data_IF_403133083411
#
_entry.id   IF_403133083411
#
_cell.length_a   1.000
_cell.length_b   1.000
_cell.length_c   1.000
_cell.angle_alpha   90.00
_cell.angle_beta   90.00
_cell.angle_gamma   90.00
#
_symmetry.space_group_name_H-M   'P 1'
#
loop_
_entity.id
_entity.type
_entity.pdbx_description
1 polymer ?
#
# COMPACT_ATOMS: atom_id res chain seq x y z
N UNK A 1 11.42 -10.13 10.51
CA UNK A 1 11.23 -9.88 12.44
C UNK A 1 12.40 -9.77 12.68
N UNK A 2 13.06 -11.17 13.12
CA UNK A 2 14.06 -11.56 14.00
C UNK A 2 15.34 -10.48 13.35
N UNK A 3 15.85 -9.70 12.10
CA UNK A 3 16.89 -9.12 11.55
C UNK A 3 16.37 -7.44 12.13
N UNK A 4 15.27 -7.16 12.11
CA UNK A 4 15.02 -5.76 12.33
C UNK A 4 15.63 -5.81 13.83
N UNK A 5 14.86 -6.60 14.32
CA UNK A 5 15.13 -6.92 15.83
C UNK A 5 16.21 -7.04 16.50
N UNK A 6 17.39 -7.56 15.66
CA UNK A 6 19.03 -7.16 15.53
C UNK A 6 19.93 -6.01 15.75
N UNK A 7 18.61 -5.17 14.87
CA UNK A 7 19.13 -3.83 14.75
C UNK A 7 18.93 -3.12 15.66
N UNK A 8 18.09 -3.46 16.78
CA UNK A 8 17.21 -2.76 17.88
C UNK A 8 16.02 -2.62 18.19
N UNK A 9 15.32 -3.02 16.70
CA UNK A 9 13.90 -2.61 16.40
C UNK A 9 13.08 -3.65 18.04
N UNK A 10 12.43 -2.89 18.23
CA UNK A 10 11.09 -3.40 18.86
C UNK A 10 10.04 -2.71 19.56
N UNK A 11 9.18 -3.10 20.08
CA UNK A 11 7.32 -2.43 20.53
C UNK A 11 7.57 -0.82 20.47
N UNK A 12 6.98 -0.29 19.64
CA UNK A 12 6.56 1.01 19.20
C UNK A 12 7.48 1.68 18.65
N UNK A 13 9.30 1.28 18.00
CA UNK A 13 9.51 1.96 17.53
C UNK A 13 8.91 2.21 15.84
N UNK A 14 9.60 2.65 15.32
CA UNK A 14 8.84 3.07 13.70
C UNK A 14 10.10 2.58 13.08
N UNK A 15 9.29 1.91 12.23
CA UNK A 15 10.15 1.28 10.56
C UNK A 15 9.81 2.11 9.54
N UNK A 16 10.36 2.88 9.10
CA UNK A 16 10.13 4.14 7.29
C UNK A 16 10.73 3.41 6.40
N UNK A 17 9.54 2.84 5.13
CA UNK A 17 10.06 2.57 4.40
C UNK A 17 9.25 3.50 2.98
N UNK A 18 10.67 3.82 2.57
CA UNK A 18 10.32 4.51 0.60
C UNK A 18 11.13 3.41 -0.82
N UNK A 19 9.85 2.96 -0.56
CA UNK A 19 10.30 1.92 -1.07
C UNK A 19 9.08 1.32 -2.22
N UNK A 20 9.30 1.13 -3.38
CA UNK A 20 8.57 0.70 -4.67
C UNK A 20 7.56 -0.48 -4.31
N UNK A 21 6.42 -0.62 -4.91
CA UNK A 21 5.88 -2.10 -5.36
C UNK A 21 6.37 -2.83 -5.40
N UNK A 22 6.53 -3.76 -3.71
CA UNK A 22 7.48 -4.90 -3.99
C UNK A 22 7.58 -5.83 -2.87
N UNK A 23 7.77 -7.22 -3.16
CA UNK A 23 7.65 -8.07 -1.75
C UNK A 23 8.40 -8.01 -0.64
N UNK A 24 10.02 -7.38 -0.95
CA UNK A 24 10.37 -6.72 0.35
C UNK A 24 9.77 -5.95 1.56
N UNK A 25 8.27 -4.74 0.52
CA UNK A 25 8.03 -3.98 1.91
C UNK A 25 6.83 -5.02 2.03
N UNK A 26 6.25 -5.57 1.76
CA UNK A 26 5.18 -6.74 2.08
C UNK A 26 5.98 -7.20 3.13
N UNK A 27 7.08 -7.98 3.21
CA UNK A 27 8.21 -8.26 4.14
C UNK A 27 8.44 -7.64 5.12
N UNK A 28 8.43 -6.79 4.95
CA UNK A 28 9.24 -5.41 6.30
C UNK A 28 7.71 -5.17 6.65
N UNK A 29 6.64 -4.91 6.36
CA UNK A 29 5.54 -4.62 6.91
C UNK A 29 5.25 -5.92 7.90
N UNK A 30 5.14 -6.82 7.91
CA UNK A 30 4.94 -8.28 8.98
C UNK A 30 5.86 -8.53 9.62
N UNK A 31 6.97 -8.43 9.11
CA UNK A 31 8.13 -8.19 10.36
C UNK A 31 8.01 -7.33 11.30
N UNK A 32 8.00 -6.03 10.89
CA UNK A 32 7.40 -4.73 11.93
C UNK A 32 6.56 -5.34 12.84
N UNK A 33 5.10 -5.81 12.19
CA UNK A 33 4.31 -5.99 13.14
C UNK A 33 4.75 -7.03 14.31
N UNK A 34 5.15 -7.96 14.09
CA UNK A 34 6.12 -9.57 14.44
C UNK A 34 6.35 -8.82 15.98
N UNK A 35 7.09 -7.49 15.81
CA UNK A 35 8.33 -7.26 17.19
C UNK A 35 7.00 -5.71 17.76
N UNK A 36 5.80 -5.48 17.65
CA UNK A 36 5.45 -4.71 18.00
C UNK A 36 5.42 -3.19 17.54
N UNK A 37 6.17 -2.78 16.50
CA UNK A 37 6.45 -1.75 15.96
C UNK A 37 5.98 -1.31 15.11
N UNK A 38 5.80 -0.12 14.68
CA UNK A 38 5.14 0.63 13.64
C UNK A 38 5.59 0.69 12.16
N UNK A 39 4.68 0.17 10.90
CA UNK A 39 5.07 0.30 9.87
C UNK A 39 4.95 1.96 9.07
N UNK A 40 6.18 2.86 8.52
CA UNK A 40 5.83 3.81 8.25
C UNK A 40 5.86 4.21 6.45
N UNK A 41 5.19 3.60 6.00
CA UNK A 41 5.14 3.96 4.42
C UNK A 41 5.31 4.96 3.85
N UNK A 42 5.75 5.07 2.63
CA UNK A 42 6.42 6.92 2.75
C UNK A 42 6.01 6.87 1.41
N UNK A 43 5.40 7.64 0.74
CA UNK A 43 5.72 7.93 -1.08
C UNK A 43 6.44 8.28 -1.61
N UNK A 44 6.94 7.75 -2.25
CA UNK A 44 8.33 7.50 -3.41
C UNK A 44 8.45 8.60 -4.07
N UNK A 45 7.48 9.81 -4.36
CA UNK A 45 7.41 10.79 -5.48
C UNK A 45 8.33 11.64 -4.02
N UNK A 46 8.53 11.73 -3.04
CA UNK A 46 8.56 12.91 -1.90
C UNK A 46 10.03 13.25 -1.95
N UNK A 47 10.28 14.35 -1.94
CA UNK A 47 11.30 14.54 -1.41
C UNK A 47 11.67 16.56 -0.84
N UNK A 48 12.53 16.77 -0.75
CA UNK A 48 13.25 17.74 0.12
C UNK A 48 11.94 17.99 1.58
N UNK A 49 11.52 19.31 1.69
CA UNK A 49 10.78 19.55 2.86
C UNK A 49 9.65 18.86 3.47
N UNK A 50 8.73 17.85 2.01
CA UNK A 50 7.93 17.05 2.45
C UNK A 50 8.92 15.84 3.07
N UNK A 51 9.92 15.18 2.31
CA UNK A 51 10.02 13.97 2.70
C UNK A 51 10.81 14.23 4.01
N UNK A 52 11.77 15.57 4.69
CA UNK A 52 11.96 16.21 5.45
C UNK A 52 10.83 15.94 6.80
N UNK A 53 9.83 16.60 6.81
CA UNK A 53 8.80 16.57 7.36
C UNK A 53 8.34 15.43 7.95
N UNK A 54 8.44 14.21 7.37
CA UNK A 54 7.68 12.97 7.60
C UNK A 54 8.52 12.21 8.06
N UNK A 55 10.01 12.30 7.41
CA UNK A 55 11.25 11.40 8.58
C UNK A 55 10.78 11.93 9.92
N UNK A 56 11.19 13.56 10.03
CA UNK A 56 11.06 14.14 11.48
C UNK A 56 9.86 13.77 12.34
N UNK A 57 8.79 14.08 11.18
CA UNK A 57 7.46 13.49 12.53
C UNK A 57 7.74 12.05 12.63
N UNK A 58 8.23 11.21 11.99
CA UNK A 58 7.70 9.62 12.23
C UNK A 58 8.98 9.32 13.23
N UNK A 59 10.12 10.31 13.35
CA UNK A 59 11.18 9.73 14.02
C UNK A 59 11.40 7.80 13.73
N UNK A 60 11.95 7.40 12.65
CA UNK A 60 11.91 5.84 12.69
C UNK A 60 13.56 5.80 13.32
N UNK A 61 13.68 4.33 13.83
CA UNK A 61 14.63 3.74 14.16
C UNK A 61 15.20 3.25 12.78
N UNK A 62 15.12 2.97 12.46
CA UNK A 62 15.51 1.79 11.04
C UNK A 62 14.87 2.50 9.85
N UNK A 63 15.20 2.65 8.72
CA UNK A 63 14.82 3.20 7.10
C UNK A 63 14.97 2.21 5.94
N UNK A 64 14.23 1.84 5.59
CA UNK A 64 14.62 0.88 4.07
C UNK A 64 13.82 1.74 2.75
N UNK A 65 15.07 2.09 2.04
CA UNK A 65 14.80 2.85 0.91
C UNK A 65 15.22 1.75 -0.28
N UNK A 66 14.71 2.40 -1.57
CA UNK A 66 15.32 1.82 -2.78
C UNK A 66 16.29 2.66 -3.30
N UNK A 67 17.52 1.66 -3.40
CA UNK A 67 18.94 2.27 -4.20
C UNK A 67 18.94 3.33 -4.74
N UNK A 68 18.19 3.18 -5.98
CA UNK A 68 17.83 4.44 -6.63
C UNK A 68 16.57 5.72 -6.35
N UNK A 69 16.23 5.45 -5.14
CA UNK A 69 15.00 6.45 -4.69
C UNK A 69 16.15 7.43 -3.52
N UNK A 70 17.25 6.92 -2.71
CA UNK A 70 18.25 7.58 -2.03
C UNK A 70 18.67 8.50 -1.96
N UNK A 71 18.93 9.25 -3.46
CA UNK A 71 18.74 10.91 -3.78
C UNK A 71 17.93 11.75 -2.94
N UNK A 72 16.67 11.61 -2.74
CA UNK A 72 15.86 11.59 -2.04
C UNK A 72 16.19 12.34 -0.74
N UNK A 73 16.87 12.08 -0.22
CA UNK A 73 16.99 11.98 1.32
C UNK A 73 18.54 13.15 1.02
N UNK A 74 19.28 13.47 -0.28
CA UNK A 74 20.11 14.70 0.19
C UNK A 74 19.95 15.93 0.41
N UNK A 75 20.16 16.31 1.44
CA UNK A 75 19.77 17.82 2.07
C UNK A 75 18.24 17.92 2.77
N UNK A 76 18.09 16.24 3.23
CA UNK A 76 16.93 16.33 4.41
C UNK A 76 17.69 15.79 5.65
N UNK A 77 16.84 16.65 6.61
CA UNK A 77 17.23 16.85 8.32
C UNK A 77 16.27 15.67 9.02
N UNK A 78 16.84 14.71 9.39
CA UNK A 78 16.15 13.79 10.56
C UNK A 78 15.85 14.46 11.47
N UNK A 79 16.14 15.71 12.21
CA UNK A 79 16.21 16.65 13.46
C UNK A 79 16.69 15.74 14.74
N UNK A 80 16.43 15.49 15.83
CA UNK A 80 17.08 14.58 17.33
C UNK A 80 16.56 12.82 16.69
N UNK A 81 16.12 12.56 15.17
CA UNK A 81 15.53 11.18 15.74
C UNK A 81 16.95 10.31 15.55
N UNK A 82 17.40 9.18 16.22
CA UNK A 82 18.37 8.37 16.14
C UNK A 82 18.07 7.12 15.02
N UNK A 83 18.81 7.44 14.01
CA UNK A 83 18.37 6.70 12.87
C UNK A 83 19.42 5.30 12.99
N UNK A 84 19.25 4.10 13.88
CA UNK A 84 19.95 3.23 13.94
C UNK A 84 20.94 2.58 12.24
N UNK A 85 19.93 2.57 11.50
CA UNK A 85 20.07 1.76 10.45
C UNK A 85 19.13 2.07 9.26
N UNK A 86 20.03 2.21 8.29
CA UNK A 86 19.39 2.10 6.22
C UNK A 86 19.54 0.80 6.27
N UNK A 87 19.04 0.72 5.74
CA UNK A 87 18.65 -0.98 4.38
C UNK A 87 18.44 -0.39 3.04
N UNK A 88 19.23 -0.29 1.91
CA UNK A 88 19.15 -0.19 0.86
C UNK A 88 18.29 -1.48 -0.37
N UNK A 89 17.39 -1.39 -0.98
CA UNK A 89 17.01 -2.70 -1.65
C UNK A 89 16.85 -2.05 -2.98
N UNK A 90 17.19 -3.42 -3.67
CA UNK A 90 17.76 -3.48 -5.43
C UNK A 90 18.38 -2.98 -5.86
N UNK A 91 20.03 -2.49 -5.31
CA UNK A 91 20.81 -1.83 -6.18
C UNK A 91 22.18 -2.04 -5.09
N UNK A 92 22.26 -2.39 -3.99
CA UNK A 92 23.24 -2.26 -2.92
C UNK A 92 23.20 -0.91 -2.09
N UNK A 93 24.18 -0.63 -1.78
CA UNK A 93 24.73 0.85 -0.70
C UNK A 93 25.43 1.63 -2.20
N UNK A 94 24.03 2.55 -1.99
CA UNK A 94 24.78 3.83 -3.37
C UNK A 94 26.03 4.45 -3.02
N UNK A 95 27.10 5.03 -4.48
CA UNK A 95 28.45 5.40 -3.77
C UNK A 95 28.40 6.75 -3.17
N UNK A 96 27.44 7.48 -3.25
CA UNK A 96 27.24 8.63 -2.32
C UNK A 96 25.48 8.34 -1.09
N UNK A 97 26.50 8.14 -0.30
CA UNK A 97 25.19 8.01 0.54
C UNK A 97 24.55 8.95 1.37
N UNK A 98 23.48 9.21 1.63
CA UNK A 98 23.09 11.06 1.71
C UNK A 98 23.33 11.06 3.11
N UNK A 99 23.62 12.01 3.65
CA UNK A 99 24.22 12.53 5.13
C UNK A 99 23.55 12.07 5.89
N UNK A 100 22.54 12.22 5.95
CA UNK A 100 21.31 12.02 7.25
C UNK A 100 21.54 10.42 7.46
N UNK A 101 22.19 9.49 6.77
CA UNK A 101 22.49 8.78 6.71
C UNK A 101 23.75 7.82 7.84
N UNK A 102 24.79 8.98 7.62
CA UNK A 102 26.22 9.26 7.73
C UNK A 102 26.20 8.96 8.95
N UNK A 103 25.99 8.62 9.85
CA UNK A 103 25.90 7.82 11.25
C UNK A 103 25.12 6.51 11.76
N UNK A 104 24.07 6.05 10.49
CA UNK A 104 23.67 5.03 11.00
C UNK A 104 24.37 3.69 10.50
N UNK A 105 23.79 2.54 10.95
CA UNK A 105 24.80 1.43 10.01
C UNK A 105 24.27 0.98 8.28
N UNK A 106 25.33 0.96 7.80
CA UNK A 106 24.50 1.45 6.68
C UNK A 106 24.54 -0.16 5.51
N UNK A 107 23.38 -0.92 5.25
CA UNK A 107 23.59 -2.64 4.86
C UNK A 107 22.91 -2.24 3.33
N UNK A 108 23.09 -3.23 2.32
CA UNK A 108 22.65 -4.04 1.52
C UNK A 108 21.27 -4.96 1.87
N UNK A 109 19.71 -4.65 1.45
CA UNK A 109 18.93 -5.89 1.42
C UNK A 109 19.80 -7.37 1.85
N UNK A 110 20.57 -7.93 1.32
CA UNK A 110 21.60 -8.91 1.32
C UNK A 110 22.22 -9.13 2.54
N UNK A 111 23.03 -8.12 2.88
CA UNK A 111 23.72 -7.80 4.21
C UNK A 111 22.94 -8.10 5.28
N UNK A 112 21.76 -6.93 5.06
CA UNK A 112 20.96 -7.25 6.09
C UNK A 112 20.19 -8.62 6.33
N UNK A 113 19.72 -9.27 5.10
CA UNK A 113 19.03 -10.33 5.42
C UNK A 113 20.16 -11.77 6.15
N UNK A 114 21.12 -11.61 5.55
CA UNK A 114 22.50 -12.04 6.57
C UNK A 114 22.43 -11.89 7.58
N UNK A 115 22.29 -11.00 8.43
CA UNK A 115 22.01 -10.57 9.93
C UNK A 115 22.41 -12.02 10.27
N UNK A 116 22.89 -12.06 11.50
CA UNK A 116 22.30 -12.82 12.26
C UNK A 116 20.89 -12.35 13.32
N UNK A 117 20.17 -13.68 13.17
CA UNK A 117 18.75 -13.49 13.90
C UNK A 117 19.00 -13.10 15.39
N UNK A 118 17.93 -12.47 15.62
CA UNK A 118 18.00 -12.10 17.45
C UNK A 118 17.31 -13.51 18.05
N UNK A 119 17.17 -13.51 19.21
CA UNK A 119 16.46 -14.13 19.98
C UNK A 119 15.02 -14.21 19.89
N UNK A 120 14.20 -15.98 19.61
CA UNK A 120 12.97 -15.88 19.09
C UNK A 120 11.82 -15.13 20.04
N UNK A 121 11.84 -14.70 21.41
CA UNK A 121 11.66 -14.14 22.49
C UNK A 121 10.73 -13.18 22.60
N UNK A 122 11.55 -12.17 21.10
CA UNK A 122 11.64 -10.88 21.09
C UNK A 122 10.11 -10.33 20.32
N UNK A 123 9.53 -11.87 19.52
CA UNK A 123 8.08 -11.78 18.77
C UNK A 123 7.14 -11.15 19.83
N UNK A 124 6.20 -10.93 19.30
CA UNK A 124 4.82 -10.42 20.19
C UNK A 124 3.71 -10.74 18.92
N UNK A 125 2.59 -10.76 19.91
CA UNK A 125 1.14 -11.33 19.26
C UNK A 125 0.77 -9.56 19.18
N UNK A 126 0.54 -8.74 18.39
CA UNK A 126 0.21 -7.11 18.62
C UNK A 126 -1.62 -7.44 18.67
N UNK A 127 -1.83 -6.35 19.89
CA UNK A 127 -3.01 -6.49 20.21
C UNK A 127 -3.97 -5.81 18.98
N UNK A 128 -5.47 -6.06 18.86
CA UNK A 128 -6.62 -5.19 17.98
C UNK A 128 -6.33 -3.33 17.85
N UNK A 129 -5.55 -2.94 19.08
CA UNK A 129 -5.56 -1.70 19.23
C UNK A 129 -4.23 -0.55 19.06
N UNK A 130 -3.07 -1.84 19.19
CA UNK A 130 -2.00 -1.35 18.95
C UNK A 130 -1.86 -1.00 17.84
N UNK A 131 -0.99 0.47 17.48
CA UNK A 131 -0.81 0.59 16.46
C UNK A 131 -0.10 0.07 15.68
N UNK A 132 -0.68 0.13 14.23
CA UNK A 132 0.53 -1.13 12.84
C UNK A 132 1.36 0.23 12.47
N UNK A 133 0.58 1.09 11.98
CA UNK A 133 0.92 2.03 10.93
C UNK A 133 0.64 3.35 10.95
N UNK A 134 1.88 4.54 10.75
CA UNK A 134 1.62 5.94 10.38
C UNK A 134 1.40 5.98 9.20
N UNK A 135 0.44 6.52 8.40
CA UNK A 135 0.36 6.88 6.69
C UNK A 135 -0.12 7.97 6.84
N UNK A 136 0.69 8.43 6.05
CA UNK A 136 0.76 10.68 5.63
C UNK A 136 -0.18 10.39 4.45
N UNK A 137 -1.10 11.40 5.42
CA UNK A 137 -2.07 11.89 3.89
C UNK A 137 -1.96 13.68 3.58
N UNK A 138 -2.16 13.85 2.87
CA UNK A 138 -2.35 14.96 2.50
C UNK A 138 -3.14 16.07 2.83
N UNK A 139 -3.16 16.91 3.80
CA UNK A 139 -4.21 17.50 4.73
C UNK A 139 -4.42 18.85 3.36
N UNK A 140 -5.33 19.16 3.50
CA UNK A 140 -6.00 20.36 2.28
C UNK A 140 -5.62 21.73 3.20
N UNK A 141 -5.19 21.72 4.24
CA UNK A 141 -4.28 23.12 4.81
C UNK A 141 -2.96 22.35 5.54
N UNK A 142 -1.71 22.62 4.73
CA UNK A 142 -0.64 22.58 5.36
C UNK A 142 0.32 21.19 5.23
N UNK A 143 0.89 20.95 6.21
CA UNK A 143 1.67 19.71 6.30
C UNK A 143 1.42 18.81 6.28
N UNK A 144 1.69 17.64 5.28
CA UNK A 144 0.86 16.10 6.02
C UNK A 144 0.77 15.81 7.22
N UNK A 145 -0.03 15.04 7.14
CA UNK A 145 -0.50 14.16 8.62
C UNK A 145 -0.76 12.97 8.70
N UNK A 146 0.27 12.37 10.09
CA UNK A 146 0.22 10.92 10.28
C UNK A 146 -0.79 10.48 10.86
N UNK A 147 -1.49 9.30 9.95
CA UNK A 147 -2.69 9.04 11.08
C UNK A 147 -2.07 7.63 11.75
N UNK A 148 -2.38 7.66 12.81
CA UNK A 148 -2.39 6.35 13.18
C UNK A 148 -3.60 5.02 13.35
N UNK A 149 -2.95 4.43 12.84
CA UNK A 149 -3.88 3.27 12.24
C UNK A 149 -3.71 1.89 13.00
N UNK A 150 -4.51 2.08 14.10
CA UNK A 150 -4.74 0.11 15.13
C UNK A 150 -4.54 -0.65 13.91
N UNK A 151 -3.84 -1.92 14.37
CA UNK A 151 -4.22 -3.19 13.66
C UNK A 151 -5.39 -3.66 13.54
N UNK A 152 -6.70 -3.19 13.82
CA UNK A 152 -7.98 -3.66 13.97
C UNK A 152 -8.80 -2.76 12.97
N UNK A 153 -8.16 -1.29 12.54
CA UNK A 153 -8.45 -0.35 11.66
C UNK A 153 -8.32 -1.23 9.96
N UNK A 154 -6.55 -1.31 10.07
CA UNK A 154 -5.98 -1.93 9.16
C UNK A 154 -6.85 -3.45 8.82
N UNK A 155 -7.26 -4.16 9.42
CA UNK A 155 -7.64 -5.65 9.36
C UNK A 155 -9.71 -5.28 8.92
N UNK A 156 -10.25 -3.97 8.93
CA UNK A 156 -11.27 -3.81 8.43
C UNK A 156 -11.39 -3.56 7.37
N UNK A 157 -10.23 -3.02 6.82
CA UNK A 157 -9.91 -2.39 5.30
C UNK A 157 -9.99 -3.77 3.96
N UNK A 158 -9.68 -4.49 4.77
CA UNK A 158 -9.01 -5.79 4.32
C UNK A 158 -10.24 -6.64 3.93
N UNK A 159 -10.75 -6.93 5.27
CA UNK A 159 -12.68 -7.13 5.43
C UNK A 159 -13.73 -6.72 4.54
N UNK A 160 -13.42 -5.31 4.50
CA UNK A 160 -14.67 -4.73 3.57
C UNK A 160 -14.12 -4.58 2.24
N UNK A 161 -13.40 -4.80 1.67
CA UNK A 161 -12.79 -4.87 0.02
C UNK A 161 -13.21 -6.48 -0.04
N UNK A 162 -12.87 -7.34 1.01
CA UNK A 162 -13.39 -9.01 0.81
C UNK A 162 -14.42 -9.09 0.59
N UNK A 163 -15.38 -8.30 1.45
CA UNK A 163 -16.35 -8.48 1.41
C UNK A 163 -17.31 -7.62 0.07
N UNK A 164 -16.60 -6.17 -0.26
CA UNK A 164 -17.26 -5.83 -1.10
C UNK A 164 -17.18 -6.57 -2.44
N UNK A 165 -16.07 -7.07 -2.61
CA UNK A 165 -15.76 -7.60 -3.98
C UNK A 165 -15.77 -9.10 -3.92
N UNK A 166 -16.29 -9.88 -2.69
CA UNK A 166 -16.25 -11.41 -2.73
C UNK A 166 -15.35 -12.44 -2.93
N UNK A 167 -14.22 -11.49 -2.21
CA UNK A 167 -12.47 -12.08 -3.04
C UNK A 167 -12.67 -13.49 -2.13
N UNK A 168 -11.99 -14.62 -3.02
CA UNK A 168 -12.04 -15.75 -2.56
C UNK A 168 -10.78 -16.82 -2.92
N UNK A 169 -9.98 -17.82 -2.34
CA UNK A 169 -8.76 -18.09 -2.65
C UNK A 169 -8.63 -18.28 -4.31
N UNK A 170 -9.50 -18.35 -5.21
CA UNK A 170 -9.11 -18.73 -6.87
C UNK A 170 -9.13 -17.20 -6.98
N UNK A 171 -9.53 -16.51 -6.29
CA UNK A 171 -9.05 -15.16 -7.37
C UNK A 171 -7.50 -14.57 -7.57
N UNK A 172 -7.54 -13.59 -8.44
CA UNK A 172 -6.15 -13.45 -8.90
C UNK A 172 -6.01 -11.52 -8.56
N UNK A 173 -5.24 -10.75 -7.55
CA UNK A 173 -5.72 -9.37 -8.01
C UNK A 173 -4.65 -9.06 -8.23
N UNK A 174 -4.86 -8.23 -9.56
CA UNK A 174 -3.30 -7.14 -10.08
C UNK A 174 -3.88 -6.01 -9.19
N UNK A 175 -2.50 -5.75 -8.19
CA UNK A 175 -1.99 -4.01 -8.11
C UNK A 175 -0.77 -3.74 -8.72
N UNK A 176 -1.98 -2.44 -8.74
CA UNK A 176 -1.29 -1.28 -9.67
C UNK A 176 -1.13 -0.06 -9.01
N UNK A 177 -1.84 -0.10 -8.34
CA UNK A 177 -1.60 0.84 -6.60
C UNK A 177 -0.28 1.02 -6.13
N UNK A 178 -0.05 2.56 -5.60
CA UNK A 178 1.05 2.41 -5.05
C UNK A 178 0.82 1.63 -3.49
N UNK A 179 1.83 0.76 -2.55
CA UNK A 179 1.13 -0.07 -1.55
C UNK A 179 2.06 0.96 -0.37
N UNK A 180 2.44 2.76 -0.36
CA UNK A 180 2.66 3.16 0.46
C UNK A 180 0.99 3.83 0.34
N UNK A 181 0.00 3.82 0.01
CA UNK A 181 -1.37 4.05 -0.23
C UNK A 181 -2.33 2.71 0.84
N UNK A 182 -3.11 3.27 1.32
CA UNK A 182 -4.32 2.35 1.97
C UNK A 182 -4.70 1.01 0.96
N UNK A 183 -5.15 2.22 -0.19
CA UNK A 183 -5.87 1.24 -1.03
C UNK A 183 -5.08 -0.02 -1.55
N UNK A 184 -3.73 0.55 -2.08
CA UNK A 184 -2.94 -0.36 -2.51
C UNK A 184 -2.55 -1.69 -1.73
N UNK A 185 -2.41 -0.95 -0.49
CA UNK A 185 -1.53 -2.01 0.48
C UNK A 185 -2.96 -2.82 1.75
N UNK A 186 -3.84 -1.87 1.93
CA UNK A 186 -4.92 -2.56 2.94
C UNK A 186 -5.69 -3.25 2.15
N UNK A 187 -6.64 -2.17 0.94
CA UNK A 187 -7.50 -2.53 0.38
C UNK A 187 -7.24 -4.07 -0.56
N UNK A 188 -6.11 -3.48 -1.30
CA UNK A 188 -6.22 -4.72 -2.65
C UNK A 188 -5.29 -6.00 -1.41
N UNK A 189 -4.13 -5.72 -1.23
CA UNK A 189 -2.89 -6.75 -0.94
C UNK A 189 -3.44 -7.27 0.58
N UNK A 190 -3.67 -6.41 1.49
CA UNK A 190 -4.48 -7.46 2.80
C UNK A 190 -5.79 -7.78 2.70
N UNK A 191 -6.63 -7.04 1.79
CA UNK A 191 -8.24 -8.09 1.30
C UNK A 191 -8.05 -9.22 0.62
N UNK A 192 -6.62 -9.30 0.04
CA UNK A 192 -6.45 -10.55 -0.85
C UNK A 192 -5.68 -11.76 0.24
N UNK A 193 -4.88 -10.85 1.03
CA UNK A 193 -4.20 -11.72 2.07
C UNK A 193 -5.18 -12.25 3.35
N UNK A 194 -6.67 -11.93 3.51
CA UNK A 194 -7.50 -12.29 4.33
C UNK A 194 -8.54 -13.46 3.62
N UNK A 195 -8.33 -13.14 2.37
CA UNK A 195 -9.62 -14.12 1.53
C UNK A 195 -8.18 -15.37 0.57
N UNK A 196 -6.82 -15.46 1.25
CA UNK A 196 -6.14 -16.43 0.53
C UNK A 196 -6.05 -16.48 -0.88
N UNK A 197 -6.58 -15.48 -1.27
CA UNK A 197 -6.09 -15.27 -3.24
C UNK A 197 -4.64 -14.73 -3.80
N UNK A 198 -4.53 -14.91 -4.79
CA UNK A 198 -3.45 -14.77 -5.20
C UNK A 198 -2.98 -12.93 -5.46
N UNK A 199 -2.08 -12.51 -5.41
CA UNK A 199 -1.48 -11.27 -6.19
C UNK A 199 -0.26 -10.79 -7.09
N UNK A 200 -0.98 -10.44 -7.78
CA UNK A 200 0.40 -9.83 -9.24
C UNK A 200 0.20 -8.10 -8.68
N UNK A 201 1.69 -8.17 -8.75
CA UNK A 201 2.27 -6.65 -8.64
C UNK A 201 3.06 -5.87 -8.92
N UNK A 202 2.54 -4.95 -9.68
CA UNK A 202 3.48 -4.02 -10.69
C UNK A 202 4.07 -2.98 -10.06
N UNK A 203 4.90 -2.20 -10.19
CA UNK A 203 5.85 -1.38 -9.75
C UNK A 203 5.29 0.15 -10.10
N UNK A 204 4.41 -0.01 -10.83
CA UNK A 204 3.52 1.17 -11.34
C UNK A 204 2.54 0.83 -12.37
N UNK A 205 1.33 2.11 -12.25
CA UNK A 205 0.25 1.87 -12.70
C UNK A 205 1.19 2.26 -14.22
N UNK A 206 0.07 1.68 -15.70
CA UNK A 206 0.32 2.18 -17.00
C UNK A 206 -0.64 2.13 -17.78
N UNK A 207 -1.18 3.03 -18.34
CA UNK A 207 -2.54 2.59 -19.29
C UNK A 207 -2.60 1.92 -20.61
N UNK A 208 -0.95 2.24 -21.10
CA UNK A 208 -0.88 1.25 -22.29
C UNK A 208 -0.51 -0.14 -22.10
N UNK A 209 -0.19 -0.53 -20.90
CA UNK A 209 0.24 -1.62 -20.42
C UNK A 209 -0.91 -2.91 -19.81
N UNK A 210 -1.90 -2.29 -18.80
CA UNK A 210 -2.76 -2.23 -18.14
C UNK A 210 -3.70 -3.78 -18.40
N UNK A 211 -4.08 -3.80 -19.57
CA UNK A 211 -4.82 -5.08 -19.87
C UNK A 211 -3.85 -5.97 -20.77
N UNK A 212 -2.50 -5.76 -20.85
CA UNK A 212 -2.15 -7.11 -21.44
C UNK A 212 -0.93 -7.37 -20.05
N UNK A 213 -0.85 -6.39 -19.07
CA UNK A 213 -0.51 -6.90 -17.48
C UNK A 213 -1.57 -7.99 -16.65
N UNK A 214 -2.67 -7.65 -16.84
CA UNK A 214 -4.00 -8.21 -16.40
C UNK A 214 -4.25 -9.41 -17.02
N UNK A 215 -4.10 -9.50 -18.24
CA UNK A 215 -4.36 -11.01 -19.41
C UNK A 215 -2.99 -11.35 -18.50
N UNK A 216 -1.50 -10.97 -18.56
CA UNK A 216 -0.53 -12.10 -17.98
C UNK A 216 -0.74 -12.45 -16.91
N UNK A 217 -1.72 -11.43 -15.93
CA UNK A 217 -1.22 -12.13 -14.70
C UNK A 217 -2.73 -13.36 -14.10
N UNK A 218 -3.52 -12.89 -15.51
CA UNK A 218 -4.89 -13.80 -15.53
C UNK A 218 -5.45 -13.17 -13.97
N UNK A 219 -5.61 -11.58 -13.65
CA UNK A 219 -6.05 -11.33 -13.10
C UNK A 219 -7.84 -11.49 -12.86
N UNK A 220 -8.41 -11.42 -12.01
CA UNK A 220 -9.84 -11.77 -11.82
C UNK A 220 -10.41 -10.96 -11.50
N UNK A 221 -9.61 -9.71 -10.13
CA UNK A 221 -9.80 -8.16 -9.62
C UNK A 221 -9.03 -7.57 -10.31
N UNK A 222 -9.25 -6.36 -9.67
CA UNK A 222 -8.57 -5.15 -10.06
C UNK A 222 -9.41 -3.98 -9.16
N UNK A 223 -8.11 -2.94 -8.90
CA UNK A 223 -8.68 -1.47 -8.52
C UNK A 223 -8.55 -0.47 -9.40
N UNK A 224 -9.45 0.53 -10.01
CA UNK A 224 -8.89 1.69 -10.70
C UNK A 224 -9.50 3.03 -10.17
N UNK A 225 -8.75 3.77 -9.31
CA UNK A 225 -8.89 5.04 -8.92
C UNK A 225 -8.86 6.60 -9.78
N UNK A 226 -9.23 7.55 -9.32
CA UNK A 226 -8.77 8.94 -10.08
C UNK A 226 -9.80 8.21 -11.46
N UNK A 227 -8.57 9.33 -12.02
CA UNK A 227 -8.41 9.11 -13.63
C UNK A 227 -8.04 7.85 -14.39
N UNK A 228 -7.80 7.08 -13.70
CA UNK A 228 -7.26 5.12 -14.07
C UNK A 228 -8.15 4.91 -15.15
N UNK A 229 -9.77 4.60 -14.83
CA UNK A 229 -10.70 4.13 -15.38
C UNK A 229 -10.93 5.02 -16.97
N UNK A 230 -10.77 5.85 -16.44
CA UNK A 230 -10.70 7.13 -17.89
C UNK A 230 -9.73 6.99 -18.85
N UNK A 231 -8.20 7.04 -18.43
CA UNK A 231 -7.36 6.78 -18.87
C UNK A 231 -7.19 5.40 -20.03
N UNK A 232 -7.31 4.34 -19.35
CA UNK A 232 -7.71 2.99 -20.02
C UNK A 232 -8.58 3.06 -21.01
N UNK A 233 -9.91 3.65 -20.32
CA UNK A 233 -10.94 3.87 -21.60
C UNK A 233 -10.79 4.33 -23.01
N UNK A 234 -10.07 5.23 -22.67
CA UNK A 234 -9.67 6.80 -24.00
C UNK A 234 -8.56 5.73 -24.84
N UNK A 235 -8.21 4.45 -24.79
CA UNK A 235 -7.80 3.34 -25.80
C UNK A 235 -8.52 3.49 -26.93
N UNK A 236 -7.83 3.20 -27.81
CA UNK A 236 -8.81 2.51 -29.02
C UNK A 236 -9.87 1.29 -28.43
N UNK A 237 -10.83 1.34 -28.96
CA UNK A 237 -11.68 -0.02 -28.71
C UNK A 237 -10.87 -1.37 -29.62
N UNK A 238 -11.09 -2.55 -29.45
CA UNK A 238 -10.52 -3.65 -29.62
C UNK A 238 -11.59 -4.63 -29.58
N UNK A 239 -11.97 -5.38 -30.58
CA UNK A 239 -12.68 -6.48 -30.40
C UNK A 239 -12.51 -7.85 -29.13
N UNK A 240 -10.74 -7.62 -28.61
CA UNK A 240 -10.02 -8.10 -27.75
C UNK A 240 -10.29 -7.88 -26.36
N UNK A 241 -10.89 -6.75 -26.07
CA UNK A 241 -10.55 -5.91 -24.73
C UNK A 241 -11.47 -6.85 -23.99
N UNK A 242 -12.37 -7.22 -24.72
CA UNK A 242 -13.32 -8.56 -23.45
C UNK A 242 -12.51 -9.95 -23.46
N UNK A 243 -11.49 -10.25 -24.07
CA UNK A 243 -10.77 -11.58 -24.32
C UNK A 243 -9.60 -10.84 -22.72
N UNK A 244 -9.89 -11.03 -21.31
CA UNK A 244 -9.28 -10.96 -20.01
C UNK A 244 -10.28 -12.20 -18.80
N UNK A 245 -9.68 -12.04 -17.99
CA UNK A 245 -10.58 -13.32 -16.66
C UNK A 245 -11.01 -11.98 -15.52
N UNK A 246 -10.85 -10.53 -15.50
CA UNK A 246 -11.72 -9.40 -14.80
C UNK A 246 -12.88 -10.01 -15.01
N UNK A 247 -13.63 -9.99 -13.21
CA UNK A 247 -14.93 -9.99 -13.36
C UNK A 247 -15.53 -8.66 -12.15
N UNK A 248 -14.55 -8.30 -11.96
CA UNK A 248 -14.68 -7.13 -10.77
C UNK A 248 -13.65 -6.03 -11.11
N UNK A 249 -14.37 -4.36 -11.13
CA UNK A 249 -13.14 -3.59 -11.25
C UNK A 249 -13.47 -2.85 -9.55
N UNK A 250 -13.40 -2.11 -8.62
CA UNK A 250 -13.53 -1.51 -7.46
C UNK A 250 -12.63 -0.08 -8.32
N UNK A 251 -13.70 0.70 -8.18
CA UNK A 251 -13.57 2.17 -9.09
C UNK A 251 -13.94 3.30 -8.00
N UNK A 252 -13.34 4.15 -7.76
CA UNK A 252 -13.56 5.49 -7.37
C UNK A 252 -13.33 6.66 -7.39
N UNK A 253 -13.73 7.79 -8.12
CA UNK A 253 -15.16 8.29 -8.35
C UNK A 253 -15.30 7.27 -9.58
N UNK A 254 -16.99 6.98 -10.18
CA UNK A 254 -16.94 6.06 -11.00
C UNK A 254 -18.13 7.44 -11.68
N UNK A 255 -18.04 7.82 -12.95
CA UNK A 255 -18.59 8.56 -13.41
C UNK A 255 -20.09 8.06 -14.70
N UNK A 256 -20.64 8.40 -14.72
CA UNK A 256 -21.76 8.10 -16.46
C UNK A 256 -20.82 8.47 -17.37
N UNK A 257 -20.44 8.38 -17.89
CA UNK A 257 -19.70 9.39 -19.27
C UNK A 257 -18.97 7.94 -19.47
N UNK A 258 -18.62 6.85 -18.48
CA UNK A 258 -17.23 5.89 -19.13
C UNK A 258 -17.71 4.69 -18.44
N UNK A 259 -18.62 4.34 -17.23
CA UNK A 259 -18.99 3.70 -16.36
C UNK A 259 -19.56 2.25 -17.17
N UNK A 260 -20.78 2.54 -17.81
CA UNK A 260 -21.49 1.53 -18.41
C UNK A 260 -20.84 0.77 -19.78
N UNK A 261 -20.17 1.77 -20.58
CA UNK A 261 -19.40 1.54 -21.54
C UNK A 261 -18.11 0.84 -21.49
N UNK A 262 -17.66 1.52 -20.05
CA UNK A 262 -16.37 0.11 -19.42
C UNK A 262 -16.84 -1.03 -19.24
N UNK A 263 -18.28 -1.63 -18.38
CA UNK A 263 -18.64 -2.63 -18.25
C UNK A 263 -18.53 -3.49 -19.24
N UNK A 264 -19.40 -3.10 -20.46
CA UNK A 264 -20.03 -3.73 -21.50
C UNK A 264 -18.51 -4.17 -22.01
N UNK A 265 -17.22 -2.89 -22.26
CA UNK A 265 -16.15 -2.90 -22.93
C UNK A 265 -15.30 -4.42 -22.73
N UNK A 266 -15.06 -4.29 -21.16
CA UNK A 266 -14.11 -4.72 -20.67
C UNK A 266 -14.82 -6.71 -19.95
N UNK A 267 -16.09 -6.63 -20.34
CA UNK A 267 -17.10 -7.95 -19.81
C UNK A 267 -16.75 -7.93 -18.02
N UNK A 268 -16.90 -6.45 -17.80
CA UNK A 268 -16.25 -6.88 -15.66
C UNK A 268 -17.76 -6.13 -15.24
N UNK A 269 -17.58 -6.18 -13.84
CA UNK A 269 -18.45 -5.77 -12.89
C UNK A 269 -17.69 -4.47 -12.16
N UNK A 270 -18.59 -3.13 -12.19
CA UNK A 270 -17.97 -2.15 -11.18
C UNK A 270 -18.51 -1.87 -10.03
N UNK A 271 -17.71 -1.92 -8.74
CA UNK A 271 -18.14 -1.88 -7.48
C UNK A 271 -17.22 -0.48 -7.27
N UNK A 272 -18.26 0.36 -6.38
CA UNK A 272 -17.19 1.63 -6.33
C UNK A 272 -17.37 1.86 -4.80
N UNK A 273 -17.18 2.40 -3.89
CA UNK A 273 -17.51 2.60 -2.22
C UNK A 273 -16.45 4.27 -2.30
N UNK A 274 -16.95 4.13 -0.60
CA UNK A 274 -16.24 5.74 -0.09
C UNK A 274 -15.60 5.36 1.21
N UNK A 275 -14.03 6.49 1.41
CA UNK A 275 -13.22 5.86 2.20
C UNK A 275 -11.96 6.81 1.82
N UNK A 276 -11.48 6.66 3.57
CA UNK A 276 -10.42 7.69 3.22
C UNK A 276 -9.59 6.76 4.66
N UNK A 277 -8.36 7.15 4.51
CA UNK A 277 -7.40 6.92 5.31
C UNK A 277 -7.98 6.85 7.19
N UNK A 278 -8.31 7.69 7.76
CA UNK A 278 -8.96 8.05 8.57
C UNK A 278 -10.33 7.03 9.19
N UNK A 279 -10.92 7.51 8.18
CA UNK A 279 -12.01 6.63 8.12
C UNK A 279 -12.83 5.35 8.14
N UNK A 280 -11.44 4.59 7.55
CA UNK A 280 -11.86 2.98 6.42
C UNK A 280 -12.59 3.35 5.08
N UNK A 281 -13.24 2.32 4.73
CA UNK A 281 -14.08 1.79 4.03
C UNK A 281 -15.39 2.02 4.38
N UNK A 282 -16.29 3.51 4.85
CA UNK A 282 -17.89 2.65 5.55
C UNK A 282 -18.68 2.44 4.95
N UNK A 283 -18.61 3.09 3.16
CA UNK A 283 -19.79 2.38 2.52
C UNK A 283 -18.97 1.66 1.19
N UNK A 284 -20.11 0.84 1.08
CA UNK A 284 -19.47 0.23 -0.59
C UNK A 284 -20.21 -0.36 -1.59
N UNK A 285 -20.46 -0.82 -3.27
CA UNK A 285 -21.39 -1.32 -3.42
C UNK A 285 -21.51 -2.57 -3.41
N UNK A 286 -22.33 -3.13 -2.84
CA UNK A 286 -22.36 -4.50 -3.00
C UNK A 286 -22.71 -5.61 -4.13
N UNK A 287 -22.27 -6.55 -3.66
CA UNK A 287 -22.57 -7.92 -5.19
C UNK A 287 -23.73 -7.59 -6.34
N UNK A 288 -25.04 -7.51 -4.98
CA UNK A 288 -26.03 -7.16 -5.56
C UNK A 288 -27.14 -5.98 -6.16
N UNK A 289 -26.27 -5.20 -5.51
CA UNK A 289 -26.55 -3.66 -5.70
C UNK A 289 -26.30 -3.07 -7.18
N UNK A 290 -27.15 -2.00 -7.59
CA UNK A 290 -27.25 -1.96 -8.41
C UNK A 290 -26.20 -0.33 -8.58
N UNK A 291 -25.23 -0.06 -9.94
CA UNK A 291 -24.22 0.45 -10.07
C UNK A 291 -24.98 2.18 -10.05
N UNK A 292 -24.99 2.75 -9.19
CA UNK A 292 -25.51 4.27 -9.26
C UNK A 292 -24.82 5.27 -9.09
N UNK A 293 -23.97 6.07 -9.89
CA UNK A 293 -22.86 7.30 -10.02
C UNK A 293 -23.58 8.15 -9.37
N UNK A 294 -22.75 8.85 -8.62
CA UNK A 294 -22.79 9.43 -7.28
C UNK A 294 -22.77 9.04 -5.95
N UNK A 295 -22.93 7.86 -5.66
CA UNK A 295 -23.82 7.15 -4.85
C UNK A 295 -22.28 5.80 -4.17
N UNK A 296 -22.49 6.14 -2.99
CA UNK A 296 -21.17 5.39 -2.47
C UNK A 296 -20.95 4.36 -1.96
N UNK A 297 -22.51 4.08 -2.16
CA UNK A 297 -23.18 2.48 -1.63
C UNK A 297 -23.73 2.31 -0.86
N UNK A 298 -23.65 0.83 -0.01
CA UNK A 298 -24.74 0.80 1.36
C UNK A 298 -23.49 0.95 2.19
N UNK A 299 -24.25 1.21 3.73
CA UNK A 299 -23.08 1.79 4.67
C UNK A 299 -22.90 0.28 5.32
N UNK A 300 -21.38 -0.39 6.24
CA UNK A 300 -21.51 -1.36 6.81
C UNK A 300 -21.71 -0.73 8.07
N UNK A 301 -22.92 -1.48 8.27
CA UNK A 301 -23.73 -0.83 9.79
C UNK A 301 -22.83 -2.05 10.95
N UNK A 302 -22.24 -2.80 10.62
CA UNK A 302 -21.78 -3.68 11.80
C UNK A 302 -20.76 -2.99 12.53
N UNK A 303 -19.94 -2.16 11.28
CA UNK A 303 -18.89 -1.92 11.88
C UNK A 303 -18.94 0.01 11.96
N UNK A 304 -19.37 0.86 11.13
CA UNK A 304 -19.61 2.28 10.83
C UNK A 304 -20.94 2.57 11.20
N UNK A 305 -21.50 3.88 12.15
CA UNK A 305 -22.29 4.88 12.15
C UNK A 305 -21.90 5.72 11.24
N UNK A 306 -22.70 6.21 10.50
CA UNK A 306 -22.99 7.64 9.10
C UNK A 306 -23.61 8.30 9.35
#
# INVERSE_FOLDING_TARGET
ALRLAALGVGPGDRVLALVKNRVELLLTMFATFKLGAIYVPINTELKGAFLEHQLRNAEPKVVLVDTDLADAFHGVDAGDGDIVAVVFIAGGIPDQVPPVFSTARQLSYEDFSALAAADAGVLVTPKPEDIAFIMYTSGTTGPSKGVLMPHAHCYLFGLGTQRALELAEADRYYICMPLFHANGLLMQFLGSFIAGAWVYVVERFSPNRWLDDVRASQATVTNALGVMPEFIFRHPESPLDSDNNLRVVMAAPVADEWSTDFERRYDVSIRQGFGMTECNIPAYTGPDDPLEVGCAGQVLDEFFEV
#
